data_IF_692751077024
#
_entry.id   IF_692751077024
#
_cell.length_a   1.000
_cell.length_b   1.000
_cell.length_c   1.000
_cell.angle_alpha   90.00
_cell.angle_beta   90.00
_cell.angle_gamma   90.00
#
_symmetry.space_group_name_H-M   'P 1'
#
loop_
_entity.id
_entity.type
_entity.pdbx_description
1 polymer ?
#
# COMPACT_ATOMS: atom_id res chain seq x y z
N UNK A 1 -7.59 20.32 -0.93
CA UNK A 1 -8.07 19.72 -2.59
C UNK A 1 -8.64 19.09 -2.56
N UNK A 2 -8.94 18.93 -4.03
CA UNK A 2 -9.73 17.67 -4.40
C UNK A 2 -9.20 16.26 -4.34
N UNK A 3 -9.88 15.38 -4.28
CA UNK A 3 -10.16 13.79 -4.29
C UNK A 3 -9.25 13.44 -5.92
N UNK A 4 -8.91 12.78 -6.05
CA UNK A 4 -8.22 12.34 -7.27
C UNK A 4 -7.22 11.02 -7.14
N UNK A 5 -7.05 10.28 -7.73
CA UNK A 5 -6.08 9.03 -7.95
C UNK A 5 -5.29 9.38 -8.99
N UNK A 6 -3.95 9.44 -8.46
CA UNK A 6 -2.97 9.29 -9.48
C UNK A 6 -1.77 7.73 -9.54
N UNK A 7 -1.51 7.08 -10.61
CA UNK A 7 -0.64 6.05 -10.77
C UNK A 7 0.66 6.54 -9.81
N UNK A 8 1.05 5.29 -8.91
CA UNK A 8 2.26 5.33 -8.13
C UNK A 8 2.72 4.20 -8.61
N UNK A 9 4.02 4.63 -9.26
CA UNK A 9 4.60 3.42 -9.60
C UNK A 9 5.95 3.13 -8.80
N UNK A 10 5.60 1.97 -8.50
CA UNK A 10 6.75 0.38 -7.60
C UNK A 10 7.90 -0.22 -8.57
N UNK A 11 7.84 0.47 -9.94
CA UNK A 11 8.94 -0.62 -10.53
C UNK A 11 8.18 -1.72 -11.09
N UNK A 12 6.98 -2.27 -10.63
CA UNK A 12 6.10 -3.59 -11.47
C UNK A 12 4.60 -3.20 -10.92
N UNK A 13 3.72 -3.97 -11.60
CA UNK A 13 2.32 -4.21 -11.13
C UNK A 13 2.03 -5.50 -11.01
N UNK A 14 0.76 -5.94 -10.15
CA UNK A 14 0.56 -7.32 -9.78
C UNK A 14 -0.04 -7.85 -10.94
N UNK A 15 0.46 -9.02 -10.83
CA UNK A 15 -0.19 -10.12 -12.05
C UNK A 15 -1.40 -10.21 -12.25
N UNK A 16 -2.12 -10.40 -13.62
CA UNK A 16 -3.50 -10.35 -13.46
C UNK A 16 -3.93 -11.73 -13.56
N UNK A 17 -3.20 -12.66 -13.58
CA UNK A 17 -3.77 -14.09 -13.50
C UNK A 17 -3.95 -15.15 -12.94
N UNK A 18 -3.21 -14.49 -11.62
CA UNK A 18 -3.17 -15.28 -10.31
C UNK A 18 -3.28 -14.96 -8.90
N UNK A 19 -4.62 -14.71 -8.61
CA UNK A 19 -4.64 -14.21 -6.85
C UNK A 19 -3.77 -14.92 -5.66
N UNK A 20 -3.04 -14.34 -5.54
CA UNK A 20 -2.11 -14.87 -4.38
C UNK A 20 -1.63 -13.66 -3.62
N UNK A 21 -2.12 -12.71 -3.76
CA UNK A 21 -1.61 -11.12 -2.52
C UNK A 21 -1.84 -11.67 -1.20
N UNK A 22 -0.90 -11.43 -0.25
CA UNK A 22 -0.44 -12.00 1.11
C UNK A 22 -0.13 -10.91 1.64
N UNK A 23 -1.06 -10.33 2.62
CA UNK A 23 -0.54 -9.04 4.03
C UNK A 23 0.10 -9.79 5.18
N UNK A 24 1.79 -9.42 5.33
CA UNK A 24 1.93 -9.54 6.64
C UNK A 24 2.17 -8.44 7.40
N UNK A 25 1.63 -8.21 8.94
CA UNK A 25 1.69 -7.37 9.74
C UNK A 25 2.01 -7.61 10.81
N UNK A 26 2.45 -6.60 11.35
CA UNK A 26 2.59 -6.33 13.04
C UNK A 26 3.06 -4.87 13.53
N UNK A 27 3.01 -4.64 14.69
CA UNK A 27 3.61 -3.68 15.48
C UNK A 27 3.76 -2.18 15.03
N UNK A 28 5.03 -2.70 13.69
CA UNK A 28 6.09 -1.93 13.51
C UNK A 28 6.03 -2.41 12.12
N UNK A 29 5.40 -2.84 11.21
CA UNK A 29 6.16 -3.26 10.01
C UNK A 29 4.72 -3.70 9.45
N UNK A 30 4.68 -3.26 7.79
CA UNK A 30 3.70 -3.86 7.07
C UNK A 30 4.12 -4.40 5.89
N UNK A 31 3.93 -5.24 4.90
CA UNK A 31 4.35 -5.66 3.98
C UNK A 31 3.20 -6.45 3.42
N UNK A 32 3.16 -6.36 1.51
CA UNK A 32 2.44 -7.07 1.02
C UNK A 32 2.98 -7.76 -0.15
N UNK A 33 2.63 -8.81 -0.65
CA UNK A 33 3.35 -9.52 -1.44
C UNK A 33 2.57 -9.94 -2.31
N UNK A 34 2.99 -10.17 -3.87
CA UNK A 34 2.33 -11.08 -4.73
C UNK A 34 2.88 -11.34 -5.96
N UNK A 35 2.62 -11.76 -6.68
CA UNK A 35 3.30 -12.56 -7.93
C UNK A 35 3.47 -10.91 -8.98
N UNK A 36 4.09 -10.40 -9.43
CA UNK A 36 4.58 -9.42 -9.86
C UNK A 36 5.01 -9.07 -11.19
N UNK A 37 4.41 -8.73 -12.29
CA UNK A 37 4.80 -8.60 -13.41
C UNK A 37 5.36 -7.36 -13.89
N UNK A 38 6.38 -7.03 -15.15
CA UNK A 38 6.92 -6.19 -15.86
C UNK A 38 5.40 -4.68 -15.92
N UNK A 39 5.96 -3.65 -16.39
CA UNK A 39 4.88 -2.32 -16.51
C UNK A 39 4.58 -2.65 -17.87
N UNK A 40 5.49 -2.97 -18.69
CA UNK A 40 5.51 -2.67 -20.18
C UNK A 40 5.65 -4.11 -20.96
N UNK A 41 4.72 -4.43 -21.59
CA UNK A 41 4.95 -5.42 -22.63
C UNK A 41 6.48 -5.80 -23.14
N UNK A 42 6.71 -6.87 -23.02
CA UNK A 42 8.41 -6.92 -23.72
C UNK A 42 8.23 -7.37 -25.04
N UNK A 43 9.30 -7.32 -25.71
CA UNK A 43 9.32 -8.10 -27.39
C UNK A 43 8.83 -9.32 -27.97
N UNK A 44 8.31 -10.00 -27.03
CA UNK A 44 7.70 -11.60 -26.93
C UNK A 44 6.53 -11.54 -26.99
N UNK A 45 5.47 -9.89 -26.72
CA UNK A 45 3.93 -9.90 -26.61
C UNK A 45 3.58 -10.04 -25.35
N UNK A 46 3.91 -10.52 -24.24
CA UNK A 46 3.77 -10.73 -23.21
C UNK A 46 4.66 -9.62 -21.58
N UNK A 47 3.89 -9.63 -20.68
CA UNK A 47 4.24 -9.03 -19.57
C UNK A 47 5.12 -9.71 -19.36
N UNK A 48 7.05 -9.35 -18.44
CA UNK A 48 7.63 -10.61 -18.00
C UNK A 48 7.28 -10.60 -16.62
N UNK A 49 7.47 -12.17 -16.18
CA UNK A 49 7.08 -12.34 -14.62
C UNK A 49 7.90 -12.16 -14.12
N UNK A 50 8.42 -11.22 -13.24
CA UNK A 50 9.32 -10.79 -11.91
C UNK A 50 9.51 -11.45 -10.45
N UNK A 51 8.62 -12.61 -10.81
CA UNK A 51 8.52 -13.28 -9.26
C UNK A 51 7.38 -13.30 -8.76
N UNK A 52 7.78 -12.89 -7.19
CA UNK A 52 7.36 -12.64 -5.83
C UNK A 52 7.29 -11.29 -5.31
N UNK A 53 6.79 -10.21 -6.11
CA UNK A 53 7.28 -8.92 -5.10
C UNK A 53 7.08 -8.60 -3.52
N UNK A 54 8.17 -8.05 -2.93
CA UNK A 54 7.79 -8.06 -1.73
C UNK A 54 7.99 -5.89 -1.26
N UNK A 55 6.72 -6.13 -0.74
CA UNK A 55 6.44 -4.47 -0.85
C UNK A 55 6.36 -3.72 0.60
N UNK A 56 7.22 -2.68 0.83
CA UNK A 56 7.59 -2.46 2.18
C UNK A 56 6.52 -1.32 2.27
N UNK A 57 4.68 -1.00 3.17
CA UNK A 57 4.66 0.13 3.61
C UNK A 57 5.31 0.85 4.71
N UNK A 58 5.84 1.29 4.44
CA UNK A 58 7.32 2.46 5.30
C UNK A 58 5.92 3.38 6.26
N UNK A 59 6.49 2.77 7.61
CA UNK A 59 5.24 4.03 8.84
C UNK A 59 3.75 3.60 8.53
N UNK A 60 3.52 1.92 7.87
CA UNK A 60 2.25 2.21 7.70
C UNK A 60 1.38 2.38 9.51
N UNK A 61 0.35 3.27 9.31
CA UNK A 61 -0.32 2.95 10.29
C UNK A 61 -1.85 2.70 10.33
N UNK A 62 -2.63 2.32 9.28
CA UNK A 62 -3.49 1.56 8.85
C UNK A 62 -3.77 0.82 7.86
N UNK A 63 -4.16 -0.55 7.69
CA UNK A 63 -4.25 -0.94 6.16
C UNK A 63 -5.92 -1.54 6.80
N UNK A 64 -5.83 -2.00 5.26
CA UNK A 64 -7.31 -3.00 4.98
C UNK A 64 -7.01 -3.60 3.91
N UNK A 65 -7.42 -4.87 3.74
CA UNK A 65 -7.29 -6.34 3.11
C UNK A 65 -8.65 -7.20 2.61
N UNK A 66 -9.52 -6.60 1.26
CA UNK A 66 -10.53 -7.88 0.61
C UNK A 66 -11.03 -7.21 -0.09
N UNK A 67 -12.45 -6.71 -0.03
CA UNK A 67 -12.85 -6.48 -1.31
C UNK A 67 -13.05 -4.92 -1.01
N UNK A 68 -13.35 -4.43 -2.79
CA UNK A 68 -13.60 -5.46 -3.83
C UNK A 68 -12.68 -6.31 -4.83
N UNK A 69 -13.20 -6.55 -5.40
CA UNK A 69 -12.16 -7.52 -6.45
C UNK A 69 -12.47 -6.78 -7.71
N UNK A 70 -11.73 -7.22 -8.93
CA UNK A 70 -11.82 -6.09 -10.31
C UNK A 70 -13.35 -6.24 -10.77
N UNK A 71 -14.26 -7.34 -10.24
CA UNK A 71 -15.93 -7.35 -11.01
C UNK A 71 -16.59 -5.97 -10.16
N UNK A 72 -16.24 -5.81 -8.65
CA UNK A 72 -16.89 -5.30 -7.60
C UNK A 72 -16.22 -3.89 -7.61
N UNK A 73 -15.30 -3.36 -8.41
CA UNK A 73 -14.36 -2.10 -8.40
C UNK A 73 -15.10 -0.79 -8.68
N UNK A 74 -16.65 -0.95 -9.74
CA UNK A 74 -17.55 -0.12 -9.95
C UNK A 74 -17.75 0.45 -8.09
N UNK A 75 -18.26 -0.38 -7.36
CA UNK A 75 -18.70 -0.21 -6.05
C UNK A 75 -17.51 0.30 -5.09
N UNK A 76 -16.41 0.72 -5.37
CA UNK A 76 -15.58 1.22 -4.65
C UNK A 76 -15.70 2.96 -4.66
N UNK A 77 -15.79 3.50 -3.13
CA UNK A 77 -15.72 4.56 -3.04
C UNK A 77 -14.84 5.46 -4.23
N UNK A 78 -13.89 5.16 -4.50
CA UNK A 78 -12.95 5.95 -5.29
C UNK A 78 -13.27 5.84 -6.73
N UNK A 79 -14.25 5.02 -7.42
CA UNK A 79 -14.15 4.39 -8.41
C UNK A 79 -14.46 5.70 -9.53
N UNK A 80 -15.14 6.46 -9.51
CA UNK A 80 -15.68 7.88 -10.11
C UNK A 80 -14.49 9.19 -10.07
N UNK A 81 -13.09 8.58 -9.10
CA UNK A 81 -12.32 9.37 -8.78
C UNK A 81 -11.00 9.23 -9.48
N UNK A 82 -10.72 8.37 -10.50
CA UNK A 82 -9.76 8.12 -11.23
C UNK A 82 -9.63 6.46 -11.36
N UNK A 83 -10.36 5.37 -10.58
CA UNK A 83 -9.52 4.33 -10.13
C UNK A 83 -10.36 3.20 -11.65
N UNK A 84 -11.38 4.00 -12.38
CA UNK A 84 -11.93 3.85 -13.89
C UNK A 84 -10.66 3.95 -15.31
N UNK A 85 -9.69 4.91 -14.89
CA UNK A 85 -8.51 4.97 -15.68
C UNK A 85 -7.69 3.62 -15.97
N UNK A 86 -7.74 2.92 -16.68
CA UNK A 86 -6.75 1.20 -16.35
C UNK A 86 -5.44 1.50 -16.57
N UNK A 87 -4.91 3.05 -15.72
CA UNK A 87 -3.14 3.19 -16.18
C UNK A 87 -2.34 2.57 -15.29
N UNK A 88 -2.65 1.88 -14.50
CA UNK A 88 -2.08 1.20 -12.98
C UNK A 88 -3.00 0.77 -11.95
N UNK A 89 -2.59 -0.77 -11.75
CA UNK A 89 -3.13 -1.00 -10.19
C UNK A 89 -2.53 -0.61 -9.75
N UNK A 90 -1.43 0.55 -8.97
CA UNK A 90 -1.37 0.83 -7.96
C UNK A 90 -1.31 2.00 -7.87
N UNK A 91 -1.99 2.82 -6.86
CA UNK A 91 -2.58 4.23 -7.08
C UNK A 91 -2.62 5.05 -5.92
N UNK A 92 -1.87 6.35 -5.56
CA UNK A 92 -2.30 7.22 -4.53
C UNK A 92 -3.29 7.97 -4.78
N UNK A 93 -4.08 7.97 -3.15
CA UNK A 93 -5.55 9.28 -3.32
C UNK A 93 -4.56 10.26 -2.90
N UNK A 94 -5.01 11.18 -3.55
CA UNK A 94 -4.56 12.38 -3.28
C UNK A 94 -5.61 13.20 -2.64
N UNK A 95 -5.95 13.92 -2.00
CA UNK A 95 -6.32 15.26 -0.28
C UNK A 95 -7.44 13.47 0.52
N UNK A 96 -7.17 12.35 0.20
CA UNK A 96 -7.38 11.00 0.93
C UNK A 96 -8.31 11.70 2.06
N UNK A 97 -9.95 11.62 2.13
CA UNK A 97 -10.44 11.61 3.51
C UNK A 97 -10.10 10.74 4.63
N UNK A 98 -9.84 9.38 4.44
CA UNK A 98 -8.96 8.40 5.41
C UNK A 98 -7.85 8.77 5.99
N UNK A 99 -6.78 9.25 5.46
CA UNK A 99 -5.85 9.93 5.66
C UNK A 99 -5.31 10.83 6.36
N UNK A 100 -6.62 11.91 6.30
CA UNK A 100 -7.12 13.50 6.95
C UNK A 100 -7.52 12.11 8.61
N UNK A 101 -8.44 11.62 8.60
CA UNK A 101 -8.98 11.22 9.29
C UNK A 101 -8.20 10.39 10.59
N UNK A 102 -7.19 9.53 10.14
CA UNK A 102 -5.73 8.93 10.99
C UNK A 102 -5.13 10.23 11.01
N UNK A 103 -4.73 11.48 10.52
CA UNK A 103 -4.08 12.54 11.16
C UNK A 103 -4.34 13.00 12.36
N UNK A 104 -6.16 13.11 11.96
CA UNK A 104 -6.83 14.00 13.12
C UNK A 104 -6.89 13.21 14.48
N UNK A 105 -7.03 11.65 14.01
CA UNK A 105 -7.21 10.70 15.29
C UNK A 105 -5.33 10.79 16.23
N UNK A 106 -4.38 10.54 15.67
CA UNK A 106 -3.18 10.91 15.62
C UNK A 106 -3.07 12.21 16.56
N UNK A 107 -3.44 13.21 16.14
CA UNK A 107 -3.27 14.94 17.00
C UNK A 107 -3.89 14.51 18.17
N UNK A 108 -5.32 14.18 18.01
CA UNK A 108 -6.13 14.70 19.83
C UNK A 108 -5.64 13.32 20.41
N UNK A 109 -4.96 11.95 20.18
CA UNK A 109 -4.41 10.99 20.57
C UNK A 109 -3.05 11.51 21.48
N UNK A 110 -2.27 12.67 20.78
CA UNK A 110 -0.82 12.99 21.42
C UNK A 110 -1.27 14.27 22.15
N UNK A 111 -2.47 14.88 22.05
CA UNK A 111 -2.81 16.12 22.50
C UNK A 111 -3.44 16.00 23.90
N UNK A 112 -3.97 14.70 23.86
CA UNK A 112 -4.66 13.88 25.08
C UNK A 112 -3.69 13.32 25.72
N UNK A 113 -2.71 12.91 25.29
CA UNK A 113 -1.62 12.03 26.42
C UNK A 113 -0.41 12.98 26.77
N UNK A 114 -0.23 14.06 26.16
CA UNK A 114 0.88 14.75 26.26
C UNK A 114 0.66 16.26 26.23
N UNK A 115 -0.46 16.48 26.16
CA UNK A 115 -0.91 18.20 25.96
C UNK A 115 -0.94 18.84 27.50
N UNK A 116 -0.61 17.78 28.24
CA UNK A 116 -1.06 18.35 29.74
C UNK A 116 0.43 18.22 30.39
N UNK A 117 1.82 18.09 29.92
CA UNK A 117 3.25 17.83 30.41
C UNK A 117 3.80 18.67 29.76
N UNK A 118 3.69 20.06 29.15
CA UNK A 118 4.63 20.90 28.74
C UNK A 118 5.94 20.98 28.43
N UNK A 119 6.11 18.94 27.92
CA UNK A 119 7.16 18.38 26.79
C UNK A 119 6.22 18.86 25.76
N UNK A 120 7.24 19.77 25.33
CA UNK A 120 7.02 19.64 23.51
C UNK A 120 7.47 18.58 23.22
N UNK A 121 6.62 17.65 22.80
CA UNK A 121 6.83 16.19 22.21
C UNK A 121 6.92 17.28 20.83
N UNK A 122 7.93 17.70 20.59
CA UNK A 122 8.55 18.01 18.85
C UNK A 122 7.58 16.56 18.36
N UNK A 123 6.58 17.43 17.77
CA UNK A 123 6.07 16.99 16.71
C UNK A 123 7.04 16.08 15.50
N UNK A 124 7.78 15.45 16.21
CA UNK A 124 8.98 15.56 15.44
C UNK A 124 8.96 14.62 14.10
N UNK A 125 7.57 14.54 13.59
CA UNK A 125 7.20 14.20 12.27
C UNK A 125 5.87 14.44 12.31
N UNK A 126 5.80 15.44 11.44
CA UNK A 126 4.79 15.90 11.27
C UNK A 126 4.41 15.07 9.35
N UNK A 127 4.52 13.59 9.61
CA UNK A 127 4.55 12.45 8.49
C UNK A 127 3.49 12.78 7.80
N UNK A 128 3.18 13.12 6.89
CA UNK A 128 2.41 13.00 5.59
C UNK A 128 2.42 12.04 5.07
N UNK A 129 1.48 11.29 5.80
CA UNK A 129 1.11 10.03 5.60
C UNK A 129 0.45 9.62 4.18
N UNK A 130 0.41 9.30 3.16
CA UNK A 130 -0.22 9.11 1.64
C UNK A 130 -1.33 7.89 2.09
N UNK A 131 -2.36 8.07 1.24
CA UNK A 131 -3.30 6.61 0.92
C UNK A 131 -2.77 5.88 -0.05
N UNK A 132 -2.07 5.01 -0.41
CA UNK A 132 -2.22 3.62 -1.65
C UNK A 132 -3.27 2.96 -1.51
N UNK A 133 -3.52 2.17 -3.31
CA UNK A 133 -4.33 1.55 -3.11
C UNK A 133 -3.82 0.12 -4.12
N UNK A 134 -3.73 -0.90 -4.03
CA UNK A 134 -3.38 -1.74 -4.62
C UNK A 134 -4.52 -2.51 -5.14
N UNK A 135 -4.81 -2.49 -6.21
CA UNK A 135 -5.60 -3.19 -7.17
C UNK A 135 -5.45 -4.96 -7.42
N UNK A 136 -5.90 -5.36 -7.10
CA UNK A 136 -5.41 -7.10 -7.25
C UNK A 136 -7.04 -7.86 -8.07
N UNK A 137 -6.97 -8.95 -8.64
CA UNK A 137 -7.71 -9.31 -9.64
C UNK A 137 -8.77 -9.78 -8.41
N UNK A 138 -8.68 -10.59 -7.27
CA UNK A 138 -9.74 -11.25 -6.49
C UNK A 138 -9.97 -9.63 -5.23
N UNK A 139 -8.99 -9.40 -4.93
CA UNK A 139 -8.84 -8.28 -3.03
C UNK A 139 -8.83 -6.84 -4.47
N UNK A 140 -8.60 -5.76 -2.98
CA UNK A 140 -8.28 -4.55 -2.91
C UNK A 140 -7.27 -4.64 -1.57
N UNK A 141 -5.92 -4.03 -1.73
CA UNK A 141 -5.06 -3.37 -0.49
C UNK A 141 -5.14 -1.80 -0.80
N UNK A 142 -5.85 -1.49 0.76
CA UNK A 142 -5.00 -0.26 0.76
C UNK A 142 -4.29 0.36 2.24
N UNK A 143 -3.71 1.25 2.12
CA UNK A 143 -2.91 1.53 3.70
C UNK A 143 -2.54 2.92 3.52
N UNK A 144 -2.79 3.86 4.95
CA UNK A 144 -1.97 4.43 4.97
C UNK A 144 -0.48 4.47 5.42
N UNK A 145 0.40 5.09 4.91
CA UNK A 145 1.74 5.40 4.76
C UNK A 145 2.42 6.25 4.41
N UNK A 146 3.98 6.53 5.35
CA UNK A 146 4.73 7.14 4.12
C UNK A 146 5.26 7.05 3.22
N UNK A 147 5.44 6.07 2.53
CA UNK A 147 5.86 5.23 1.05
C UNK A 147 5.54 3.82 1.26
N UNK A 148 5.25 3.54 0.08
CA UNK A 148 5.26 2.04 -0.51
C UNK A 148 6.35 1.68 -1.35
N UNK A 149 7.73 0.73 -1.23
CA UNK A 149 8.57 0.64 -2.00
C UNK A 149 8.87 -0.90 -2.49
N UNK A 150 8.84 -1.73 -3.29
CA UNK A 150 9.16 -2.67 -3.60
C UNK A 150 10.98 -3.14 -3.15
N UNK A 151 10.77 -3.90 -1.91
CA UNK A 151 11.89 -4.20 -1.44
C UNK A 151 13.24 -5.51 -1.83
N UNK A 152 12.17 -6.28 -2.85
CA UNK A 152 12.60 -7.73 -3.13
C UNK A 152 11.91 -8.22 -4.27
N UNK A 153 12.39 -8.43 -5.29
CA UNK A 153 11.76 -9.30 -5.83
C UNK A 153 12.34 -10.86 -6.07
N UNK A 154 11.46 -11.58 -5.15
CA UNK A 154 11.96 -13.03 -4.70
C UNK A 154 11.29 -14.43 -6.13
N UNK A 155 12.49 -15.12 -5.80
CA UNK A 155 11.64 -16.35 -6.93
C UNK A 155 11.08 -17.07 -6.56
N UNK A 156 10.18 -17.02 -5.28
CA UNK A 156 8.84 -17.93 -4.75
C UNK A 156 8.60 -17.12 -3.56
N UNK A 157 7.24 -17.78 -3.12
CA UNK A 157 6.64 -17.06 -1.64
C UNK A 157 7.46 -17.58 -0.40
N UNK A 158 8.43 -18.95 -0.78
CA UNK A 158 9.02 -19.34 0.38
C UNK A 158 10.59 -17.97 0.99
N UNK A 159 10.67 -18.02 -0.36
CA UNK A 159 12.07 -17.24 -0.19
C UNK A 159 11.17 -15.40 -0.02
N UNK A 160 10.16 -15.13 -0.47
CA UNK A 160 9.78 -13.56 0.01
C UNK A 160 9.36 -14.00 1.39
N UNK A 161 8.55 -14.98 2.08
CA UNK A 161 8.30 -15.16 3.54
C UNK A 161 9.96 -15.04 4.85
N UNK A 162 10.88 -15.97 3.92
CA UNK A 162 12.39 -15.76 4.69
C UNK A 162 12.50 -14.64 4.81
N UNK A 163 12.60 -13.77 3.48
CA UNK A 163 12.99 -12.52 4.17
C UNK A 163 12.06 -11.60 4.82
N UNK A 164 10.84 -11.60 4.46
CA UNK A 164 9.93 -10.88 5.62
C UNK A 164 10.10 -11.06 7.33
N UNK A 165 10.33 -12.28 7.37
CA UNK A 165 10.72 -12.87 8.65
C UNK A 165 11.43 -12.76 8.87
N UNK A 166 13.04 -12.28 8.54
CA UNK A 166 14.05 -11.97 8.80
C UNK A 166 13.84 -10.32 9.19
N UNK A 167 13.44 -9.68 8.75
CA UNK A 167 12.70 -8.15 9.23
C UNK A 167 11.96 -8.12 9.85
N UNK A 168 11.03 -8.96 10.45
CA UNK A 168 10.34 -8.49 11.54
C UNK A 168 10.96 -8.77 12.84
N UNK A 169 11.97 -9.67 12.76
CA UNK A 169 12.55 -10.20 13.80
C UNK A 169 14.02 -8.88 14.02
N UNK A 170 14.28 -8.06 13.26
CA UNK A 170 14.85 -6.93 13.63
C UNK A 170 13.82 -5.83 15.28
N UNK A 171 13.20 -6.12 15.54
CA UNK A 171 12.67 -5.00 16.54
C UNK A 171 12.38 -5.66 17.81
#
# INVERSE_FOLDING_TARGET
MPIRLIPYDIGCEPSPSVPAEVVVQDGWSTFVLFFAVSKTISETGFLKDLGVAVVECKGCSMSKFGYPNDEGRPEHPFYEFGMQEELSNILEVVGSPWAKEVQLQQKISIERIWGARSTVWEASDNRYQKHFILLFKEQTFECIADDIVVRLFAKSFSEAFTYVHKRLDEH
#
